data_IF_795249754998
#
_entry.id   IF_795249754998
#
_cell.length_a   1.000
_cell.length_b   1.000
_cell.length_c   1.000
_cell.angle_alpha   90.00
_cell.angle_beta   90.00
_cell.angle_gamma   90.00
#
_symmetry.space_group_name_H-M   'P 1'
#
loop_
_entity.id
_entity.type
_entity.pdbx_description
1 polymer ?
#
# COMPACT_ATOMS: atom_id res chain seq x y z
N UNK A 1 32.29 38.53 41.79
CA UNK A 1 32.01 36.97 41.81
C UNK A 1 31.25 36.41 40.96
N UNK A 2 31.27 36.13 39.94
CA UNK A 2 29.95 35.41 39.07
C UNK A 2 30.88 33.90 38.62
N UNK A 3 30.19 33.07 39.41
CA UNK A 3 30.24 31.97 39.07
C UNK A 3 29.32 31.22 39.07
N UNK A 4 28.40 31.19 38.01
CA UNK A 4 27.27 30.30 37.73
C UNK A 4 28.04 29.17 36.83
N UNK A 5 27.71 27.80 37.15
CA UNK A 5 28.08 26.46 36.26
C UNK A 5 26.82 25.70 36.10
N UNK A 6 25.68 25.90 35.86
CA UNK A 6 24.49 24.84 35.70
C UNK A 6 25.17 24.23 34.60
N UNK A 7 25.71 22.91 35.08
CA UNK A 7 25.91 22.29 34.29
C UNK A 7 24.95 20.85 33.70
N UNK A 8 23.98 21.64 32.56
CA UNK A 8 23.08 20.55 31.75
C UNK A 8 23.67 19.49 31.12
N UNK A 9 23.41 18.49 31.89
CA UNK A 9 23.43 17.00 31.21
C UNK A 9 22.42 16.93 30.19
N UNK A 10 22.80 17.02 29.48
CA UNK A 10 21.89 16.25 28.25
C UNK A 10 21.61 14.66 28.09
N UNK A 11 19.94 14.31 28.31
CA UNK A 11 19.81 13.26 28.69
C UNK A 11 19.40 12.91 27.08
N UNK A 12 20.16 11.81 26.63
CA UNK A 12 19.80 11.28 25.53
C UNK A 12 18.84 10.68 25.06
N UNK A 13 17.66 11.77 24.40
CA UNK A 13 16.28 11.35 23.99
C UNK A 13 16.75 10.75 22.69
N UNK A 14 17.16 9.13 22.64
CA UNK A 14 17.50 8.12 21.80
C UNK A 14 16.33 6.81 22.58
N UNK A 15 14.82 7.34 22.46
CA UNK A 15 14.19 5.87 22.51
C UNK A 15 14.31 5.11 21.89
N UNK A 16 15.28 4.35 21.30
CA UNK A 16 15.34 3.26 20.50
C UNK A 16 15.02 1.94 21.46
N UNK A 17 13.47 2.41 21.04
CA UNK A 17 12.58 0.79 21.22
C UNK A 17 13.05 -0.71 20.72
N UNK A 18 14.09 -0.97 21.69
CA UNK A 18 14.61 -2.55 21.43
C UNK A 18 12.91 -3.46 21.37
N UNK A 19 13.33 -4.32 20.62
CA UNK A 19 12.06 -4.78 20.14
C UNK A 19 12.67 -6.65 20.13
N UNK A 20 12.00 -7.21 21.06
CA UNK A 20 12.53 -8.72 21.29
C UNK A 20 12.04 -9.41 20.09
N UNK A 21 12.82 -9.67 19.36
CA UNK A 21 12.47 -10.56 18.01
C UNK A 21 12.01 -9.70 16.96
N UNK A 22 11.62 -9.89 15.55
CA UNK A 22 11.41 -9.47 14.75
C UNK A 22 11.86 -9.07 13.27
N UNK A 23 11.35 -8.80 12.17
CA UNK A 23 12.14 -8.96 10.87
C UNK A 23 11.68 -7.41 10.13
N UNK A 24 12.71 -7.11 9.32
CA UNK A 24 12.84 -6.01 8.28
C UNK A 24 11.50 -5.93 7.95
N UNK A 25 10.38 -5.49 7.13
CA UNK A 25 9.45 -5.62 6.21
C UNK A 25 9.67 -4.10 5.38
N UNK A 26 8.87 -4.52 4.16
CA UNK A 26 8.86 -3.01 3.42
C UNK A 26 7.37 -3.44 3.19
N UNK A 27 7.11 -2.00 3.33
CA UNK A 27 5.55 -1.53 3.82
C UNK A 27 5.03 -0.52 3.28
N UNK A 28 3.76 -0.02 3.23
CA UNK A 28 2.96 1.38 3.33
C UNK A 28 2.94 1.96 4.70
N UNK A 29 3.36 2.98 4.52
CA UNK A 29 2.92 3.72 5.92
C UNK A 29 2.13 5.13 5.22
N UNK A 30 1.04 5.03 6.10
CA UNK A 30 -0.11 6.07 5.17
C UNK A 30 0.15 7.29 5.45
N UNK A 31 0.37 8.29 5.06
CA UNK A 31 0.10 9.95 5.64
C UNK A 31 -0.51 10.56 4.48
N UNK A 32 -0.82 11.94 4.62
CA UNK A 32 -1.57 12.67 3.97
C UNK A 32 -2.69 13.13 4.82
N UNK A 33 -3.96 13.61 3.93
CA UNK A 33 -5.00 14.41 4.90
C UNK A 33 -6.11 13.36 5.36
N UNK A 34 -7.51 14.05 6.02
CA UNK A 34 -8.50 12.98 5.66
C UNK A 34 -8.94 13.26 4.56
N UNK A 35 -9.68 12.28 4.07
CA UNK A 35 -10.06 12.19 2.33
C UNK A 35 -8.46 12.17 1.26
N UNK A 36 -7.66 12.53 1.88
CA UNK A 36 -6.56 12.74 1.03
C UNK A 36 -5.09 11.34 0.94
N UNK A 37 -5.94 10.15 1.06
CA UNK A 37 -4.58 9.31 1.12
C UNK A 37 -3.52 9.76 0.70
N UNK A 38 -2.50 9.53 0.89
CA UNK A 38 -0.60 9.43 0.51
C UNK A 38 0.39 8.02 0.85
N UNK A 39 0.48 7.41 0.48
CA UNK A 39 1.42 6.29 0.92
C UNK A 39 3.35 6.88 0.43
N UNK A 40 3.51 6.56 1.80
CA UNK A 40 5.07 6.33 1.88
C UNK A 40 5.67 4.87 1.31
N UNK A 41 6.40 4.42 0.67
CA UNK A 41 6.63 2.98 0.63
C UNK A 41 8.20 2.67 1.40
N UNK A 42 8.03 2.35 2.49
CA UNK A 42 9.16 2.47 3.60
C UNK A 42 9.42 0.62 4.33
N UNK A 43 10.78 0.59 4.17
CA UNK A 43 11.69 -0.67 5.21
C UNK A 43 11.45 0.20 6.39
N UNK A 44 10.81 -0.49 7.20
CA UNK A 44 10.10 -0.14 8.34
C UNK A 44 10.41 -1.54 9.71
N UNK A 45 10.66 -1.85 10.43
CA UNK A 45 10.59 -2.92 11.68
C UNK A 45 8.92 -3.63 11.74
N UNK A 46 8.79 -4.76 11.33
CA UNK A 46 7.50 -4.95 11.72
C UNK A 46 6.46 -4.79 13.09
N UNK A 47 7.02 -4.60 14.38
CA UNK A 47 6.65 -4.47 14.96
C UNK A 47 6.72 -2.17 15.88
N UNK A 48 7.36 -1.69 14.57
CA UNK A 48 6.93 -0.18 14.80
C UNK A 48 5.87 0.04 14.17
N UNK A 49 5.22 1.28 14.94
CA UNK A 49 3.77 1.74 14.20
C UNK A 49 3.69 2.02 12.98
N UNK A 50 2.64 1.63 12.35
CA UNK A 50 2.54 2.04 11.06
C UNK A 50 3.57 3.34 10.17
N UNK A 51 3.35 4.70 10.91
CA UNK A 51 3.41 5.69 10.31
C UNK A 51 4.50 6.07 11.08
N UNK A 52 5.43 5.39 12.21
CA UNK A 52 6.41 5.59 12.70
C UNK A 52 7.55 5.98 12.30
N UNK A 53 8.91 5.64 13.30
CA UNK A 53 10.38 5.09 12.49
C UNK A 53 10.39 4.12 11.36
N UNK A 54 11.52 4.68 10.39
CA UNK A 54 11.43 3.63 9.51
C UNK A 54 13.28 3.48 9.59
N UNK A 55 13.59 2.38 8.80
CA UNK A 55 14.52 2.72 8.04
C UNK A 55 15.36 3.43 7.18
N UNK A 56 14.12 3.14 5.77
CA UNK A 56 14.52 3.97 4.72
C UNK A 56 13.69 3.98 4.09
N UNK A 57 13.28 5.15 3.58
CA UNK A 57 11.84 4.73 2.04
C UNK A 57 12.91 4.69 0.98
N UNK A 58 11.76 4.54 0.34
CA UNK A 58 12.09 3.25 -0.59
C UNK A 58 11.69 4.08 -2.14
N UNK A 59 10.41 4.99 -1.52
CA UNK A 59 9.18 4.84 -2.60
C UNK A 59 8.02 5.84 -2.16
N UNK A 60 7.03 6.37 -2.82
CA UNK A 60 5.98 6.71 -2.63
C UNK A 60 4.74 6.10 -3.89
N UNK A 61 3.77 6.31 -3.34
CA UNK A 61 2.19 5.83 -3.96
C UNK A 61 0.86 6.85 -3.61
N UNK A 62 0.80 7.67 -5.03
CA UNK A 62 -0.66 8.48 -4.94
C UNK A 62 -2.06 7.77 -5.53
N UNK A 63 -2.33 6.96 -4.71
CA UNK A 63 -3.82 6.48 -4.93
C UNK A 63 -4.84 6.98 -5.84
N UNK A 64 -4.85 8.65 -5.71
CA UNK A 64 -5.74 9.34 -5.99
C UNK A 64 -5.40 9.18 -8.19
N UNK A 65 -5.75 9.73 -8.53
CA UNK A 65 -5.71 10.06 -9.82
C UNK A 65 -5.45 11.50 -10.10
N UNK A 66 -4.29 11.53 -10.98
CA UNK A 66 -3.97 13.06 -11.35
C UNK A 66 -4.83 13.79 -12.31
N UNK A 67 -5.27 14.89 -12.88
CA UNK A 67 -4.89 15.53 -13.57
C UNK A 67 -5.89 14.75 -14.73
N UNK A 68 -4.61 13.51 -15.44
CA UNK A 68 -4.40 12.63 -16.49
C UNK A 68 -4.97 11.57 -16.28
N UNK A 69 -5.74 11.40 -15.16
CA UNK A 69 -6.03 9.97 -14.95
C UNK A 69 -5.16 9.07 -14.36
N UNK A 70 -4.12 9.38 -13.93
CA UNK A 70 -2.83 8.55 -13.61
C UNK A 70 -2.71 8.24 -12.08
N UNK A 71 -2.46 7.27 -11.69
CA UNK A 71 -1.79 6.97 -10.13
C UNK A 71 -0.32 6.50 -10.44
N UNK A 72 0.44 7.36 -9.48
CA UNK A 72 1.48 7.81 -9.44
C UNK A 72 2.55 6.71 -7.98
N UNK A 73 2.76 5.97 -8.25
CA UNK A 73 4.05 5.37 -8.43
C UNK A 73 5.62 5.40 -8.04
N UNK A 74 6.37 6.16 -7.21
CA UNK A 74 8.11 5.86 -7.58
C UNK A 74 8.25 4.48 -6.41
N UNK A 75 9.33 3.80 -7.36
CA UNK A 75 10.00 3.13 -6.39
C UNK A 75 11.57 3.02 -7.15
N UNK A 76 12.26 3.25 -5.89
CA UNK A 76 13.76 2.85 -5.97
C UNK A 76 14.27 1.17 -6.01
N UNK A 77 13.96 1.09 -7.30
CA UNK A 77 14.41 -0.76 -7.75
C UNK A 77 15.92 -1.36 -6.94
N UNK A 78 16.92 -0.47 -6.80
CA UNK A 78 18.02 -1.29 -6.24
C UNK A 78 18.10 -1.13 -4.86
N UNK A 79 17.23 0.24 -4.11
CA UNK A 79 16.98 -0.70 -2.83
C UNK A 79 16.74 -0.92 -2.08
N UNK A 80 15.30 -1.71 -2.85
CA UNK A 80 13.97 -2.66 -2.74
C UNK A 80 15.29 -4.11 -3.14
N UNK A 81 15.36 -4.31 -4.11
CA UNK A 81 16.65 -5.26 -4.29
C UNK A 81 17.30 -5.81 -3.01
N UNK A 82 18.43 -4.32 -2.47
CA UNK A 82 19.25 -4.45 -1.33
C UNK A 82 18.38 -4.78 -0.30
N UNK A 83 17.13 -4.65 0.13
CA UNK A 83 16.34 -4.61 1.12
C UNK A 83 16.08 -6.54 1.00
N UNK A 84 15.26 -6.93 0.37
CA UNK A 84 15.03 -8.43 0.18
C UNK A 84 15.87 -9.07 0.15
N UNK A 85 17.28 -8.91 -0.63
CA UNK A 85 18.73 -9.52 -0.60
C UNK A 85 19.10 -9.96 1.07
N UNK A 86 18.93 -8.95 1.81
CA UNK A 86 18.89 -8.72 3.51
C UNK A 86 17.83 -9.60 4.22
N UNK A 87 16.77 -10.29 3.80
CA UNK A 87 16.11 -10.78 4.12
C UNK A 87 14.85 -9.93 4.54
N UNK A 88 14.46 -9.08 4.26
CA UNK A 88 12.97 -8.08 4.04
C UNK A 88 12.22 -8.89 3.64
N UNK A 89 10.69 -8.91 4.58
CA UNK A 89 9.47 -9.36 3.84
C UNK A 89 9.02 -8.24 3.68
N UNK A 90 7.63 -8.83 2.19
CA UNK A 90 7.23 -7.81 1.38
C UNK A 90 5.68 -7.86 2.29
N UNK A 91 5.39 -6.34 2.20
CA UNK A 91 3.39 -7.17 2.92
C UNK A 91 2.58 -7.09 1.11
N UNK A 92 1.73 -7.70 1.68
CA UNK A 92 0.57 -8.01 0.39
C UNK A 92 0.33 -7.01 -0.46
N UNK A 93 0.16 -6.02 -0.32
CA UNK A 93 0.00 -4.67 -1.19
C UNK A 93 1.15 -3.95 -1.82
N UNK A 94 2.27 -4.27 -0.94
CA UNK A 94 3.36 -4.05 -1.72
C UNK A 94 4.10 -5.16 -2.54
N UNK A 95 3.79 -6.34 -2.77
CA UNK A 95 3.70 -7.34 -3.68
C UNK A 95 2.82 -7.38 -4.90
N UNK A 96 1.47 -6.51 -4.64
CA UNK A 96 0.57 -6.39 -5.98
C UNK A 96 1.56 -5.12 -6.50
N UNK A 97 2.03 -4.34 -6.33
CA UNK A 97 2.46 -3.12 -6.36
C UNK A 97 3.66 -3.51 -7.46
N UNK A 98 4.86 -4.46 -7.04
CA UNK A 98 5.69 -5.00 -7.30
C UNK A 98 4.88 -5.81 -8.93
N UNK A 99 4.41 -6.32 -8.68
CA UNK A 99 3.63 -7.34 -9.82
C UNK A 99 3.14 -6.67 -10.22
N UNK A 100 2.59 -5.21 -10.70
CA UNK A 100 1.74 -4.40 -11.60
C UNK A 100 3.05 -3.82 -12.27
N UNK A 101 4.38 -3.58 -11.64
CA UNK A 101 5.46 -2.78 -12.39
C UNK A 101 6.32 -3.97 -13.14
N UNK A 102 5.89 -5.19 -13.06
CA UNK A 102 6.68 -6.49 -13.68
C UNK A 102 8.13 -7.02 -13.34
N UNK A 103 8.50 -6.39 -12.01
CA UNK A 103 9.51 -6.30 -11.25
C UNK A 103 9.51 -7.81 -10.43
N UNK A 104 7.80 -7.96 -10.03
CA UNK A 104 7.43 -9.52 -9.29
C UNK A 104 6.74 -9.99 -10.39
N UNK A 105 6.31 -11.88 -10.24
CA UNK A 105 5.32 -12.10 -10.82
C UNK A 105 4.32 -11.90 -10.41
N UNK A 106 2.63 -11.44 -10.96
CA UNK A 106 1.65 -10.91 -10.34
C UNK A 106 0.92 -12.22 -9.22
N UNK A 107 0.77 -11.58 -8.24
CA UNK A 107 0.37 -11.82 -7.08
C UNK A 107 -0.92 -12.91 -7.33
N UNK A 108 -1.03 -14.20 -7.34
CA UNK A 108 -2.38 -14.90 -7.08
C UNK A 108 -3.46 -14.77 -7.57
N UNK A 109 -3.98 -13.81 -6.04
CA UNK A 109 -4.95 -12.83 -5.81
C UNK A 109 -5.68 -11.60 -6.60
N UNK A 110 -4.52 -11.55 -7.34
CA UNK A 110 -4.96 -10.62 -8.72
C UNK A 110 -5.86 -11.44 -9.78
N UNK A 111 -4.97 -12.47 -9.83
CA UNK A 111 -5.80 -13.38 -10.87
C UNK A 111 -7.07 -13.77 -10.59
N UNK A 112 -6.69 -14.12 -9.67
CA UNK A 112 -8.27 -14.73 -8.96
C UNK A 112 -9.74 -14.20 -8.91
N UNK A 113 -8.92 -12.69 -8.42
CA UNK A 113 -9.88 -11.15 -8.17
C UNK A 113 -10.55 -10.80 -9.55
N UNK A 114 -9.73 -10.88 -10.67
CA UNK A 114 -10.12 -10.64 -11.86
C UNK A 114 -11.46 -11.53 -12.51
N UNK A 115 -11.07 -12.49 -12.14
CA UNK A 115 -12.21 -13.95 -12.50
C UNK A 115 -13.18 -13.96 -12.05
N UNK A 116 -12.89 -13.50 -10.84
CA UNK A 116 -14.27 -13.34 -9.57
C UNK A 116 -15.34 -12.10 -10.34
N UNK A 117 -14.45 -11.02 -10.54
CA UNK A 117 -14.91 -9.90 -10.92
C UNK A 117 -16.09 -10.12 -12.80
N UNK A 118 -15.06 -10.88 -13.38
CA UNK A 118 -15.77 -11.38 -15.02
C UNK A 118 -17.17 -12.21 -14.52
N UNK A 119 -16.98 -13.19 -13.90
CA UNK A 119 -18.08 -13.81 -13.61
C UNK A 119 -19.50 -13.48 -12.72
N UNK A 120 -18.67 -12.51 -12.15
CA UNK A 120 -20.10 -11.07 -11.33
C UNK A 120 -20.23 -10.67 -12.61
N UNK A 121 -19.95 -10.02 -13.23
CA UNK A 121 -20.22 -8.85 -14.71
C UNK A 121 -21.07 -9.84 -15.53
N UNK A 122 -20.68 -10.83 -15.33
CA UNK A 122 -21.42 -11.87 -16.83
C UNK A 122 -22.71 -12.17 -15.78
N UNK A 123 -23.03 -12.48 -14.95
CA UNK A 123 -24.54 -12.55 -13.98
C UNK A 123 -25.23 -11.63 -14.04
N UNK A 124 -24.62 -10.21 -14.11
CA UNK A 124 -25.67 -9.12 -13.71
C UNK A 124 -25.75 -8.59 -15.43
N UNK A 125 -25.28 -9.03 -16.41
CA UNK A 125 -25.56 -9.28 -17.78
C UNK A 125 -26.75 -9.77 -18.22
N UNK A 126 -26.56 -11.17 -17.80
CA UNK A 126 -27.83 -11.88 -17.93
C UNK A 126 -28.81 -11.86 -17.20
N UNK A 127 -29.07 -11.19 -16.11
CA UNK A 127 -29.77 -10.80 -15.05
C UNK A 127 -30.85 -9.41 -15.83
N UNK A 128 -29.80 -8.73 -16.32
CA UNK A 128 -30.10 -7.50 -17.06
C UNK A 128 -31.21 -7.63 -18.53
N UNK A 129 -30.75 -8.87 -19.38
CA UNK A 129 -31.15 -9.43 -20.24
C UNK A 129 -33.16 -10.25 -20.20
N UNK A 130 -32.50 -10.90 -18.91
CA UNK A 130 -33.98 -11.11 -18.31
C UNK A 130 -34.70 -10.22 -18.50
N UNK A 131 -34.56 -9.29 -17.62
CA UNK A 131 -35.35 -7.96 -17.46
C UNK A 131 -36.15 -7.34 -18.62
N UNK A 132 -34.98 -6.61 -19.16
CA UNK A 132 -35.77 -6.29 -20.70
C UNK A 132 -36.49 -7.41 -21.36
N UNK A 133 -36.49 -8.62 -21.98
CA UNK A 133 -37.14 -9.16 -22.20
C UNK A 133 -38.35 -9.19 -21.55
N UNK A 134 -38.78 -9.82 -20.09
CA UNK A 134 -39.75 -9.18 -19.51
C UNK A 134 -40.70 -8.38 -19.94
N UNK A 135 -39.88 -6.81 -20.22
CA UNK A 135 -40.31 -5.84 -20.21
C UNK A 135 -41.18 -5.53 -21.38
N UNK A 136 -40.00 -6.03 -22.27
CA UNK A 136 -40.77 -6.08 -23.87
C UNK A 136 -41.80 -7.10 -24.26
N UNK A 137 -41.93 -8.36 -23.40
CA UNK A 137 -43.35 -9.00 -23.69
C UNK A 137 -44.33 -8.63 -22.99
N UNK A 138 -44.13 -7.66 -21.76
CA UNK A 138 -45.27 -7.13 -21.58
C UNK A 138 -45.98 -5.98 -21.74
N UNK A 139 -45.02 -5.18 -22.83
CA UNK A 139 -45.74 -4.13 -23.81
C UNK A 139 -46.25 -4.15 -24.96
N UNK A 140 -46.22 -6.19 -25.14
CA UNK A 140 -47.17 -6.38 -26.40
C UNK A 140 -47.79 -6.79 -26.68
N UNK A 141 -48.49 -7.52 -24.97
CA UNK A 141 -49.72 -8.03 -24.32
C UNK A 141 -50.71 -7.01 -23.80
N UNK A 142 -50.20 -5.60 -24.54
CA UNK A 142 -51.02 -4.43 -23.77
C UNK A 142 -51.51 -4.12 -25.26
#
# INVERSE_FOLDING_TARGET
QVHLTETWELRPTVFCKAYHGGHLTIRLALGGCTNRPFYRIVAAHNKCPRDGRFVEQLGSYDPLPNTHGEKLVALNLDRIRYWIGCGAHLSKPMEKLLGLSGFFPLHPMIITNAERLRRKRAREVLLASQKTNTETSATETS
#
